data_IF_845425571138
#
_entry.id   IF_845425571138
#
_cell.length_a   1.000
_cell.length_b   1.000
_cell.length_c   1.000
_cell.angle_alpha   90.00
_cell.angle_beta   90.00
_cell.angle_gamma   90.00
#
_symmetry.space_group_name_H-M   'P 1'
#
loop_
_entity.id
_entity.type
_entity.pdbx_description
1 polymer ?
#
# COMPACT_ATOMS: atom_id res chain seq x y z
N UNK A 1 7.09 26.65 -1.55
CA UNK A 1 6.18 27.08 -1.41
C UNK A 1 5.05 26.48 -2.13
N UNK A 2 5.13 25.80 -3.29
CA UNK A 2 4.30 24.99 -4.54
C UNK A 2 3.65 23.89 -3.69
N UNK A 3 4.96 23.11 -3.24
CA UNK A 3 4.57 21.70 -2.47
C UNK A 3 3.85 22.07 -1.37
N UNK A 4 4.37 23.06 -0.42
CA UNK A 4 3.27 22.93 1.06
C UNK A 4 2.01 23.95 0.46
N UNK A 5 1.80 24.34 -0.58
CA UNK A 5 0.03 24.51 -1.17
C UNK A 5 -0.82 23.62 -1.86
N UNK A 6 0.31 22.61 -1.85
CA UNK A 6 -0.37 20.92 -2.44
C UNK A 6 -0.62 20.44 -1.36
N UNK A 7 0.01 20.27 -0.32
CA UNK A 7 -0.35 19.82 1.10
C UNK A 7 -1.49 19.12 1.06
N UNK A 8 -2.55 20.39 1.05
CA UNK A 8 -3.99 20.26 1.86
C UNK A 8 -4.66 20.27 0.16
N UNK A 9 -6.06 18.96 0.34
CA UNK A 9 -6.42 19.23 -1.01
C UNK A 9 -7.92 19.66 -0.91
N UNK A 10 -8.56 20.46 -2.10
CA UNK A 10 -9.72 20.90 -1.76
C UNK A 10 -10.48 19.74 -2.17
N UNK A 11 -12.08 20.09 -1.55
CA UNK A 11 -13.07 18.79 -2.08
C UNK A 11 -13.07 18.79 -3.35
N UNK A 12 -12.29 19.05 -4.71
CA UNK A 12 -12.73 18.79 -6.05
C UNK A 12 -11.42 17.90 -6.19
N UNK A 13 -10.38 18.19 -5.81
CA UNK A 13 -9.21 17.53 -5.50
C UNK A 13 -9.12 15.98 -4.89
N UNK A 14 -10.01 16.06 -3.61
CA UNK A 14 -9.96 14.78 -3.09
C UNK A 14 -10.91 13.23 -3.99
N UNK A 15 -11.88 14.71 -4.69
CA UNK A 15 -13.22 13.35 -5.57
C UNK A 15 -12.16 13.09 -7.05
N UNK A 16 -11.08 13.39 -7.46
CA UNK A 16 -10.36 13.22 -8.39
C UNK A 16 -9.41 11.83 -8.00
N UNK A 17 -9.08 12.03 -6.26
CA UNK A 17 -8.18 11.00 -5.92
C UNK A 17 -9.01 9.85 -5.71
N UNK A 18 -10.53 10.20 -5.06
CA UNK A 18 -11.58 9.03 -4.88
C UNK A 18 -11.47 7.87 -6.32
N UNK A 19 -11.97 9.04 -7.31
CA UNK A 19 -11.76 8.02 -8.79
C UNK A 19 -10.71 7.71 -8.85
N UNK A 20 -9.72 8.16 -9.22
CA UNK A 20 -8.44 7.06 -9.06
C UNK A 20 -8.25 6.23 -7.93
N UNK A 21 -8.59 6.32 -7.24
CA UNK A 21 -8.69 5.06 -5.75
C UNK A 21 -9.61 3.98 -6.34
N UNK A 22 -10.58 3.99 -6.65
CA UNK A 22 -11.82 3.13 -6.94
C UNK A 22 -11.67 2.71 -8.58
N UNK A 23 -10.53 3.12 -9.32
CA UNK A 23 -9.91 2.59 -10.84
C UNK A 23 -9.31 1.44 -10.38
N UNK A 24 -8.23 2.02 -9.21
CA UNK A 24 -7.36 1.15 -8.77
C UNK A 24 -7.55 -0.08 -8.31
N UNK A 25 -8.17 0.39 -7.40
CA UNK A 25 -9.00 -1.32 -6.79
C UNK A 25 -9.67 -2.06 -7.42
N UNK A 26 -10.55 -1.73 -8.55
CA UNK A 26 -10.60 -2.67 -9.54
C UNK A 26 -10.12 -3.29 -10.07
N UNK A 27 -9.19 -2.38 -11.04
CA UNK A 27 -7.47 -2.81 -11.40
C UNK A 27 -6.85 -4.04 -10.90
N UNK A 28 -6.81 -4.15 -9.53
CA UNK A 28 -6.13 -4.94 -8.92
C UNK A 28 -6.88 -6.01 -8.72
N UNK A 29 -8.22 -5.98 -8.72
CA UNK A 29 -9.21 -7.10 -8.45
C UNK A 29 -9.32 -8.02 -9.60
N UNK A 30 -9.52 -7.27 -10.65
CA UNK A 30 -9.50 -7.65 -11.53
C UNK A 30 -8.34 -8.30 -12.66
N UNK A 31 -7.05 -7.81 -12.48
CA UNK A 31 -5.78 -8.85 -12.25
C UNK A 31 -5.70 -10.05 -11.35
N UNK A 32 -5.84 -9.78 -10.03
CA UNK A 32 -5.70 -10.96 -9.35
C UNK A 32 -6.54 -12.07 -9.55
N UNK A 33 -7.69 -11.65 -10.14
CA UNK A 33 -9.24 -13.12 -10.60
C UNK A 33 -8.49 -13.57 -12.53
N UNK A 34 -7.78 -13.03 -12.36
CA UNK A 34 -6.59 -13.50 -14.27
C UNK A 34 -5.36 -14.00 -13.67
N UNK A 35 -4.80 -13.48 -12.95
CA UNK A 35 -3.60 -14.00 -12.65
C UNK A 35 -3.59 -15.94 -12.52
N UNK A 36 -2.67 -16.34 -13.20
CA UNK A 36 -2.65 -17.61 -13.51
C UNK A 36 -1.52 -18.33 -13.46
N UNK A 37 -0.91 -19.78 -12.68
CA UNK A 37 0.39 -20.23 -12.67
C UNK A 37 1.21 -20.18 -14.27
N UNK A 38 2.11 -19.77 -13.63
CA UNK A 38 3.54 -19.68 -14.88
C UNK A 38 2.89 -18.14 -15.62
N UNK A 39 2.43 -17.28 -15.02
CA UNK A 39 2.71 -15.69 -15.20
C UNK A 39 4.10 -15.09 -14.80
N UNK A 40 4.34 -13.87 -15.22
CA UNK A 40 5.40 -13.07 -15.35
C UNK A 40 4.98 -11.87 -14.66
N UNK A 41 6.07 -11.02 -13.76
CA UNK A 41 5.38 -9.77 -13.13
C UNK A 41 4.79 -8.97 -14.35
N UNK A 42 5.33 -8.75 -15.51
CA UNK A 42 5.10 -7.91 -16.43
C UNK A 42 3.91 -9.01 -17.12
N UNK A 43 3.23 -9.43 -17.66
CA UNK A 43 1.99 -10.08 -17.79
C UNK A 43 0.86 -9.41 -16.74
N UNK A 44 1.16 -9.77 -14.67
CA UNK A 44 0.38 -8.93 -14.62
C UNK A 44 0.12 -7.53 -14.54
N UNK A 45 1.10 -6.63 -14.48
CA UNK A 45 0.88 -5.65 -15.01
C UNK A 45 0.44 -5.10 -16.08
N UNK A 46 0.32 -5.85 -17.15
CA UNK A 46 -0.25 -5.69 -18.13
C UNK A 46 -1.64 -5.91 -18.15
N UNK A 47 -2.06 -6.62 -17.14
CA UNK A 47 -3.65 -6.98 -17.11
C UNK A 47 -4.38 -5.82 -16.41
N UNK A 48 -3.39 -5.12 -15.28
CA UNK A 48 -3.37 -4.04 -14.58
C UNK A 48 -3.83 -2.73 -15.51
N UNK A 49 -2.66 -2.25 -16.12
CA UNK A 49 -3.02 -1.17 -16.96
C UNK A 49 -3.56 -1.15 -17.65
N UNK A 50 -4.32 -2.33 -18.97
CA UNK A 50 -5.68 -2.46 -19.65
C UNK A 50 -6.69 -2.21 -18.47
N UNK A 51 -6.92 -2.81 -17.55
CA UNK A 51 -8.13 -2.47 -17.12
C UNK A 51 -8.48 -0.72 -16.04
N UNK A 52 -6.67 -0.43 -15.93
CA UNK A 52 -7.21 1.31 -15.52
C UNK A 52 -7.31 1.98 -16.71
N UNK A 53 -6.90 1.69 -17.99
CA UNK A 53 -7.35 2.04 -19.21
C UNK A 53 -9.07 2.34 -19.11
N UNK A 54 -9.18 0.89 -19.34
CA UNK A 54 -10.89 0.95 -19.94
C UNK A 54 -11.99 1.57 -18.85
N UNK A 55 -11.39 1.70 -17.63
CA UNK A 55 -11.72 2.74 -16.28
C UNK A 55 -11.40 4.19 -16.45
N UNK A 56 -10.85 4.48 -17.65
CA UNK A 56 -10.66 5.62 -17.52
C UNK A 56 -9.68 6.51 -17.11
N UNK A 57 -8.68 5.80 -15.95
CA UNK A 57 -7.87 5.87 -15.16
C UNK A 57 -5.94 5.93 -16.07
N UNK A 58 -4.99 6.68 -15.88
CA UNK A 58 -4.03 6.75 -16.23
C UNK A 58 -3.04 5.83 -15.19
N UNK A 59 -2.45 4.76 -16.13
CA UNK A 59 -1.37 3.94 -15.84
C UNK A 59 -0.31 4.47 -15.67
N UNK A 60 0.90 4.59 -13.99
CA UNK A 60 1.83 5.32 -13.82
C UNK A 60 3.20 4.11 -13.77
N UNK A 61 2.44 2.97 -13.54
CA UNK A 61 3.85 1.82 -13.48
C UNK A 61 2.67 0.99 -12.13
N UNK A 62 3.79 0.38 -11.90
CA UNK A 62 3.38 -0.96 -10.97
C UNK A 62 4.76 -2.01 -10.49
N UNK A 63 4.53 -2.57 -9.59
CA UNK A 63 5.28 -3.09 -8.70
C UNK A 63 4.97 -4.53 -8.52
N UNK A 64 5.22 -5.53 -9.31
CA UNK A 64 4.88 -6.88 -9.04
C UNK A 64 5.90 -7.61 -8.19
N UNK A 65 5.62 -8.33 -7.23
CA UNK A 65 6.79 -9.29 -6.75
C UNK A 65 5.75 -10.95 -6.09
N UNK A 66 6.47 -11.66 -6.63
CA UNK A 66 6.06 -12.89 -6.48
C UNK A 66 7.28 -13.95 -5.63
N UNK A 67 6.49 -14.67 -4.83
CA UNK A 67 7.43 -15.90 -3.95
C UNK A 67 8.28 -15.13 -2.95
N UNK A 68 9.58 -15.38 -3.20
CA UNK A 68 10.63 -14.80 -2.71
C UNK A 68 10.72 -13.81 -3.00
N UNK A 69 10.50 -12.93 -4.13
CA UNK A 69 10.77 -11.29 -4.65
C UNK A 69 10.21 -10.33 -3.83
N UNK A 70 9.34 -10.78 -3.02
CA UNK A 70 8.10 -10.08 -1.59
C UNK A 70 8.84 -9.64 -0.82
N UNK A 71 9.91 -10.67 -0.46
CA UNK A 71 11.25 -10.44 0.44
C UNK A 71 11.71 -8.84 0.44
N UNK A 72 11.62 -8.43 -0.22
CA UNK A 72 12.46 -7.31 -0.64
C UNK A 72 11.61 -5.90 -1.09
N UNK A 73 11.11 -5.22 -0.64
CA UNK A 73 10.32 -3.58 -0.72
C UNK A 73 10.78 -3.21 -2.44
N UNK A 74 11.62 -3.45 -3.01
CA UNK A 74 11.89 -2.98 -4.39
C UNK A 74 12.32 -4.38 -5.58
N UNK A 75 11.85 -5.28 -4.98
CA UNK A 75 11.89 -6.72 -5.61
C UNK A 75 13.64 -7.16 -5.72
N UNK A 76 13.48 -8.42 -6.53
CA UNK A 76 14.66 -8.72 -6.74
C UNK A 76 14.65 -8.90 -8.52
N UNK A 77 15.97 -8.97 -8.73
CA UNK A 77 16.53 -9.22 -10.39
C UNK A 77 16.44 -10.55 -10.82
N UNK A 78 16.00 -11.74 -9.60
CA UNK A 78 15.84 -12.83 -10.34
C UNK A 78 14.44 -12.81 -10.76
N UNK A 79 14.89 -13.50 -12.01
CA UNK A 79 13.33 -13.46 -12.72
C UNK A 79 12.46 -14.75 -11.81
N UNK A 80 11.15 -14.55 -11.69
CA UNK A 80 10.60 -15.15 -10.97
C UNK A 80 8.74 -15.25 -11.29
N UNK A 81 8.27 -16.29 -11.63
CA UNK A 81 6.63 -16.45 -12.05
C UNK A 81 5.57 -17.24 -11.09
N UNK A 82 4.34 -16.74 -11.09
CA UNK A 82 3.55 -17.67 -10.17
C UNK A 82 3.58 -18.64 -10.64
N UNK A 83 3.39 -19.31 -9.21
CA UNK A 83 3.06 -20.62 -8.48
C UNK A 83 2.23 -20.66 -7.41
N UNK A 84 1.55 -21.62 -7.48
CA UNK A 84 0.70 -22.03 -6.12
C UNK A 84 1.44 -22.31 -4.76
N UNK A 85 0.87 -21.66 -4.09
CA UNK A 85 1.15 -21.55 -2.86
C UNK A 85 1.79 -20.23 -2.15
N UNK A 86 2.54 -19.92 -3.03
CA UNK A 86 3.18 -18.52 -3.37
C UNK A 86 2.64 -16.74 -2.59
N UNK A 87 3.00 -16.00 -2.64
CA UNK A 87 3.03 -14.70 -2.18
C UNK A 87 2.72 -14.04 -3.64
N UNK A 88 1.54 -13.48 -4.23
CA UNK A 88 2.05 -12.11 -4.93
C UNK A 88 1.29 -10.80 -4.44
N UNK A 89 2.10 -10.13 -4.58
CA UNK A 89 2.39 -8.78 -4.20
C UNK A 89 2.05 -7.99 -4.92
N UNK A 90 1.10 -7.10 -5.53
CA UNK A 90 0.81 -6.31 -6.41
C UNK A 90 0.84 -4.81 -5.76
N UNK A 91 1.48 -3.63 -6.09
CA UNK A 91 1.99 -2.47 -5.69
C UNK A 91 1.87 -1.23 -6.85
N UNK A 92 0.68 -0.73 -6.50
CA UNK A 92 0.27 -0.25 -8.41
C UNK A 92 -0.32 1.21 -7.99
N UNK A 93 0.18 1.95 -9.13
CA UNK A 93 -0.64 3.64 -9.01
C UNK A 93 -1.67 3.74 -9.89
N UNK A 94 -2.40 4.33 -10.06
CA UNK A 94 -3.37 4.89 -11.28
C UNK A 94 -3.64 6.32 -11.01
N UNK A 95 -4.16 7.59 -11.74
CA UNK A 95 -3.95 8.83 -11.73
C UNK A 95 -5.29 9.06 -12.83
N UNK A 96 -5.79 10.21 -12.33
CA UNK A 96 -7.13 10.72 -13.36
C UNK A 96 -7.19 12.14 -12.78
N UNK A 97 -7.00 13.06 -14.22
CA UNK A 97 -6.46 14.17 -14.19
C UNK A 97 -5.32 14.51 -13.40
N UNK A 98 -4.71 13.52 -13.42
CA UNK A 98 -2.80 13.76 -12.60
C UNK A 98 -2.92 13.68 -11.06
N UNK A 99 -4.18 13.38 -10.65
CA UNK A 99 -4.10 12.90 -8.80
C UNK A 99 -3.94 11.39 -9.17
N UNK A 100 -3.25 11.01 -8.43
CA UNK A 100 -2.44 9.58 -7.68
C UNK A 100 -3.58 9.11 -7.08
N UNK A 101 -3.49 7.78 -6.87
CA UNK A 101 -3.67 6.13 -5.71
C UNK A 101 -2.37 5.67 -5.99
N UNK A 102 -2.31 5.07 -5.08
CA UNK A 102 -1.16 3.91 -4.73
C UNK A 102 -1.70 3.08 -3.82
N UNK A 103 -2.12 2.09 -4.37
CA UNK A 103 -2.34 0.76 -3.81
C UNK A 103 -1.75 -0.51 -3.33
N UNK A 104 -1.64 -1.21 -2.14
CA UNK A 104 -0.29 -2.43 -2.76
C UNK A 104 -2.16 -3.64 -2.32
N UNK A 105 -1.79 -4.67 -2.82
CA UNK A 105 -2.83 -6.10 -2.43
C UNK A 105 -1.68 -7.18 -2.57
N UNK A 106 -2.20 -7.98 -1.11
CA UNK A 106 -1.24 -9.29 -1.24
C UNK A 106 -1.78 -10.25 -1.05
N UNK A 107 -1.77 -11.18 -1.60
CA UNK A 107 -2.67 -12.91 -1.07
C UNK A 107 -1.57 -13.81 -1.68
N UNK A 108 -2.23 -14.86 -1.67
CA UNK A 108 -1.43 -16.43 -1.85
C UNK A 108 -2.32 -16.83 -3.06
N UNK A 109 -1.54 -17.58 -4.00
CA UNK A 109 -1.96 -17.77 -5.52
C UNK A 109 -2.45 -19.33 -5.27
N UNK A 110 -3.54 -19.36 -5.71
CA UNK A 110 -4.07 -21.08 -6.34
C UNK A 110 -4.12 -22.08 -5.17
N UNK A 111 -3.86 -21.28 -3.79
CA UNK A 111 -3.70 -22.48 -2.41
C UNK A 111 -3.98 -22.05 -1.38
N UNK A 112 -4.37 -22.52 0.12
CA UNK A 112 -4.62 -21.79 1.27
C UNK A 112 -3.49 -21.09 1.65
N UNK A 113 -3.29 -19.61 2.44
CA UNK A 113 -2.27 -19.51 2.81
C UNK A 113 -1.40 -20.66 4.03
N UNK A 114 -0.22 -20.52 4.33
CA UNK A 114 0.54 -21.31 5.34
C UNK A 114 0.27 -20.31 6.49
N UNK A 115 0.31 -20.90 8.01
CA UNK A 115 0.05 -20.82 8.85
C UNK A 115 0.81 -18.97 8.96
N UNK A 116 1.99 -19.08 8.49
CA UNK A 116 3.20 -17.89 8.70
C UNK A 116 2.55 -16.89 7.82
N UNK A 117 2.28 -17.11 6.39
CA UNK A 117 1.84 -16.19 5.78
C UNK A 117 0.41 -15.83 6.26
N UNK A 118 -0.04 -15.93 6.55
CA UNK A 118 -1.80 -15.57 7.24
C UNK A 118 -1.21 -14.44 8.11
N UNK A 119 -0.74 -15.31 9.38
CA UNK A 119 -0.10 -14.48 10.32
C UNK A 119 0.26 -13.34 10.48
N UNK A 120 1.59 -13.40 9.37
CA UNK A 120 2.53 -11.99 8.84
C UNK A 120 1.25 -10.73 7.78
N UNK A 121 0.46 -11.91 7.51
CA UNK A 121 -0.49 -10.68 6.53
C UNK A 121 -1.51 -10.02 7.62
N UNK A 122 -2.06 -10.90 8.60
CA UNK A 122 -2.90 -10.35 9.66
C UNK A 122 -1.99 -9.41 10.64
N UNK A 123 -0.81 -9.61 11.00
CA UNK A 123 0.29 -8.33 11.54
C UNK A 123 0.07 -7.19 10.38
N UNK A 124 0.52 -7.36 9.30
CA UNK A 124 0.92 -5.70 8.50
C UNK A 124 -0.61 -5.02 8.11
N UNK A 125 -2.41 -6.13 8.25
CA UNK A 125 -3.60 -5.43 8.38
C UNK A 125 -3.60 -4.83 9.67
N UNK A 126 -3.08 -5.30 10.46
CA UNK A 126 -3.11 -4.74 12.13
C UNK A 126 -2.42 -3.55 11.95
N UNK A 127 -1.18 -3.47 11.70
CA UNK A 127 -0.51 -2.37 11.01
C UNK A 127 -1.19 -1.51 10.29
N UNK A 128 -1.60 -1.75 9.26
CA UNK A 128 -2.64 -0.22 8.52
C UNK A 128 -3.74 0.09 10.20
N UNK A 129 -4.26 -0.65 10.83
CA UNK A 129 -5.42 -0.43 11.46
C UNK A 129 -4.50 0.72 12.49
N UNK A 130 -3.52 0.44 13.10
CA UNK A 130 -2.66 1.03 14.19
C UNK A 130 -2.22 2.62 13.42
N UNK A 131 -1.72 2.51 12.20
CA UNK A 131 -1.49 3.99 12.22
C UNK A 131 -2.50 4.69 11.18
N UNK A 132 -3.80 4.12 11.06
CA UNK A 132 -4.94 5.04 10.93
C UNK A 132 -5.73 5.35 12.79
N UNK A 133 -5.15 4.35 13.59
CA UNK A 133 -5.52 4.87 15.23
C UNK A 133 -4.65 5.87 15.61
N UNK A 134 -3.72 6.13 14.63
CA UNK A 134 -2.48 6.94 15.60
C UNK A 134 -2.68 8.56 14.87
N UNK A 135 -2.48 8.32 13.54
CA UNK A 135 -3.22 9.93 12.74
C UNK A 135 -4.48 10.65 13.11
N UNK A 136 -3.81 11.52 13.95
CA UNK A 136 -4.91 12.59 14.66
C UNK A 136 -4.80 13.96 14.16
N UNK A 137 -5.41 14.66 14.17
CA UNK A 137 -5.41 16.03 13.70
C UNK A 137 -4.14 16.61 14.80
N UNK A 138 -3.35 17.19 14.09
CA UNK A 138 -2.62 18.40 15.22
C UNK A 138 -1.28 17.59 15.84
N UNK A 139 -1.41 15.97 15.89
CA UNK A 139 -0.32 15.16 16.20
C UNK A 139 0.97 15.31 15.29
N UNK A 140 2.03 15.41 15.58
CA UNK A 140 3.39 14.64 14.64
C UNK A 140 3.38 13.95 13.50
N UNK A 141 3.74 13.97 12.06
CA UNK A 141 3.06 12.64 11.52
C UNK A 141 3.85 11.79 11.24
N UNK A 142 5.12 11.88 12.09
CA UNK A 142 6.10 10.96 12.42
C UNK A 142 5.41 9.70 13.57
N UNK A 143 4.57 10.28 14.57
CA UNK A 143 4.18 9.87 15.50
C UNK A 143 3.73 8.15 14.72
N UNK A 144 2.70 8.47 13.69
CA UNK A 144 1.77 7.17 13.12
C UNK A 144 2.94 5.87 12.32
N UNK A 145 4.59 5.82 12.22
CA UNK A 145 5.86 5.72 11.77
C UNK A 145 5.75 4.93 13.55
N UNK A 146 5.94 6.07 14.37
CA UNK A 146 6.46 5.12 15.51
C UNK A 146 5.42 4.22 16.07
N UNK A 147 4.13 4.61 15.97
CA UNK A 147 3.26 3.71 16.30
C UNK A 147 3.11 2.08 16.19
N UNK A 148 3.44 2.40 14.70
CA UNK A 148 3.38 0.56 13.90
C UNK A 148 4.70 0.03 14.33
N UNK A 149 5.62 1.10 14.24
CA UNK A 149 7.00 0.16 14.37
C UNK A 149 7.34 -0.10 15.82
N UNK A 150 6.92 0.70 16.70
CA UNK A 150 6.90 0.10 18.46
C UNK A 150 5.90 -1.51 18.12
N UNK A 151 5.06 -1.49 17.62
CA UNK A 151 4.35 -2.65 17.62
C UNK A 151 4.81 -3.57 16.87
N UNK A 152 5.19 -3.38 15.46
CA UNK A 152 6.47 -4.75 15.23
C UNK A 152 7.39 -5.19 15.98
N UNK A 153 8.39 -4.11 16.70
CA UNK A 153 9.35 -4.40 17.57
C UNK A 153 8.57 -5.34 18.77
N UNK A 154 7.74 -4.99 19.25
CA UNK A 154 7.02 -5.71 20.48
C UNK A 154 6.54 -7.13 19.64
N UNK A 155 6.52 -7.38 18.22
CA UNK A 155 6.02 -9.35 17.93
C UNK A 155 7.67 -9.14 17.45
N UNK A 156 8.76 -8.86 17.53
CA UNK A 156 10.19 -9.40 17.37
C UNK A 156 10.57 -9.37 16.00
N UNK A 157 9.82 -8.36 14.89
CA UNK A 157 10.55 -7.33 13.61
C UNK A 157 11.32 -6.04 13.93
N UNK A 158 12.52 -6.17 13.40
CA UNK A 158 13.37 -4.46 13.60
C UNK A 158 14.62 -5.31 14.08
N UNK A 159 15.35 -4.35 14.95
CA UNK A 159 14.33 -3.02 15.60
C UNK A 159 14.81 -2.77 14.09
N UNK A 160 13.82 -1.09 14.61
CA UNK A 160 13.51 0.03 13.27
C UNK A 160 13.52 -0.15 11.70
N UNK A 161 14.38 0.21 10.65
CA UNK A 161 14.52 -0.27 9.43
C UNK A 161 15.71 -1.39 9.17
N UNK A 162 15.63 -2.51 10.10
CA UNK A 162 16.31 -3.77 10.35
C UNK A 162 15.05 -5.05 9.88
N UNK A 163 15.41 -6.10 9.15
CA UNK A 163 14.91 -6.96 8.46
C UNK A 163 15.28 -8.39 8.98
N UNK A 164 14.46 -8.98 9.74
CA UNK A 164 12.93 -8.98 9.15
C UNK A 164 12.00 -7.79 9.72
N UNK A 165 11.26 -7.75 9.11
CA UNK A 165 10.69 -6.15 9.44
C UNK A 165 10.14 -4.93 8.36
N UNK A 166 9.96 -4.23 8.71
CA UNK A 166 9.63 -2.75 8.09
C UNK A 166 10.99 -2.13 7.60
N UNK A 167 11.50 -2.13 6.73
CA UNK A 167 12.89 -1.37 5.98
C UNK A 167 12.43 0.04 5.24
N UNK A 168 11.36 0.55 5.37
CA UNK A 168 10.90 1.92 4.80
C UNK A 168 9.84 2.48 5.71
N UNK A 169 8.98 3.73 5.10
CA UNK A 169 8.74 4.53 6.07
C UNK A 169 6.81 4.14 6.08
N UNK A 170 6.08 4.30 7.18
CA UNK A 170 4.50 3.82 6.92
C UNK A 170 4.02 4.20 5.82
N UNK A 171 4.27 5.98 5.37
CA UNK A 171 3.73 6.29 4.14
C UNK A 171 3.86 7.42 3.87
N UNK A 172 3.38 8.09 2.45
CA UNK A 172 3.93 9.24 2.52
C UNK A 172 2.53 9.93 2.01
N UNK A 173 3.22 11.37 1.78
CA UNK A 173 2.20 12.34 0.88
C UNK A 173 1.82 11.53 -0.11
N UNK A 174 0.24 12.02 -0.97
CA UNK A 174 0.22 11.73 -1.87
C UNK A 174 -0.78 12.90 -2.65
N UNK A 175 -0.48 13.09 -3.76
CA UNK A 175 -1.64 14.23 -4.49
C UNK A 175 -1.27 13.96 -6.17
N UNK A 176 -0.56 15.21 -6.58
CA UNK A 176 -0.66 15.39 -8.26
C UNK A 176 0.90 14.18 -8.62
N UNK A 177 1.46 14.43 -7.01
CA UNK A 177 2.75 13.42 -6.93
C UNK A 177 2.48 12.17 -6.51
N UNK A 178 3.08 10.79 -7.24
CA UNK A 178 3.27 9.55 -6.00
C UNK A 178 3.50 9.55 -4.74
N UNK A 179 4.66 10.38 -4.73
CA UNK A 179 5.56 10.62 -3.50
C UNK A 179 5.34 12.58 -2.92
N UNK A 180 4.74 13.07 -2.77
CA UNK A 180 4.54 14.66 -1.97
C UNK A 180 5.34 14.65 -0.31
N UNK A 181 5.94 15.56 0.21
CA UNK A 181 5.76 15.82 1.53
C UNK A 181 3.99 15.83 1.76
N UNK A 182 3.92 15.49 3.19
CA UNK A 182 4.74 15.22 4.12
C UNK A 182 5.00 13.29 4.14
N UNK A 183 5.71 13.28 4.73
CA UNK A 183 6.15 11.77 5.04
C UNK A 183 5.51 11.43 6.45
N UNK A 184 5.05 10.01 6.45
CA UNK A 184 4.97 9.23 7.96
C UNK A 184 6.19 8.21 8.25
N UNK A 185 7.26 9.23 8.57
CA UNK A 185 8.34 8.27 8.76
C UNK A 185 8.52 9.01 10.13
N UNK A 186 9.78 8.35 11.10
CA UNK A 186 10.43 8.78 12.33
C UNK A 186 11.13 9.96 12.26
N UNK A 187 10.53 11.30 13.21
CA UNK A 187 11.19 12.48 13.47
C UNK A 187 10.29 13.57 12.35
N UNK A 188 9.65 12.85 11.73
CA UNK A 188 8.89 14.33 11.21
C UNK A 188 7.84 14.84 12.32
N UNK A 189 7.87 15.88 12.06
CA UNK A 189 7.76 16.75 13.25
C UNK A 189 6.04 17.96 12.57
N UNK A 190 6.07 17.74 11.49
CA UNK A 190 4.82 18.25 10.59
C UNK A 190 3.79 17.86 11.49
N UNK A 191 2.86 18.76 11.84
CA UNK A 191 1.31 18.08 12.13
C UNK A 191 0.44 17.74 11.47
N UNK A 192 -0.37 16.43 11.26
CA UNK A 192 -1.64 16.67 10.94
C UNK A 192 -2.54 16.98 10.61
N UNK A 193 -3.01 17.51 9.72
CA UNK A 193 -4.04 18.93 9.17
C UNK A 193 -5.10 18.23 8.33
N UNK A 194 -6.50 18.60 8.67
CA UNK A 194 -7.54 18.14 7.09
C UNK A 194 -7.06 18.64 6.26
N UNK A 195 -7.44 17.88 5.08
CA UNK A 195 -6.88 18.49 3.57
C UNK A 195 -5.82 17.57 3.21
N UNK A 196 -4.61 16.82 4.47
CA UNK A 196 -3.70 16.20 3.70
C UNK A 196 -4.23 14.66 3.17
N UNK A 197 -3.37 14.49 2.90
CA UNK A 197 -3.37 12.92 2.18
C UNK A 197 -2.11 11.92 1.68
N UNK A 198 -2.55 10.63 2.12
CA UNK A 198 -1.11 9.73 2.23
C UNK A 198 -1.59 8.76 2.14
N UNK A 199 -0.19 7.75 1.77
CA UNK A 199 -0.44 6.02 1.47
C UNK A 199 -0.24 5.96 3.34
N UNK A 200 -1.11 4.44 3.12
CA UNK A 200 -1.05 3.72 4.48
C UNK A 200 -0.27 2.96 4.01
N UNK A 201 1.26 1.92 3.80
CA UNK A 201 1.87 1.08 3.66
C UNK A 201 2.50 0.30 4.19
N UNK A 202 2.03 -0.02 5.59
CA UNK A 202 2.98 -0.70 6.46
C UNK A 202 3.26 -2.53 5.64
N UNK A 203 4.09 -2.64 5.83
CA UNK A 203 4.97 -4.06 5.40
C UNK A 203 6.00 -4.92 6.17
N UNK A 204 5.72 -6.65 6.49
CA UNK A 204 6.86 -7.32 6.62
C UNK A 204 7.50 -8.14 5.71
N UNK A 205 8.54 -7.62 5.67
CA UNK A 205 9.53 -8.21 4.50
C UNK A 205 10.70 -9.56 5.67
N UNK A 206 10.53 -10.93 4.98
CA UNK A 206 11.26 -11.66 5.65
C UNK A 206 12.22 -12.17 4.46
N UNK A 207 13.25 -11.67 4.56
CA UNK A 207 14.50 -12.23 3.87
C UNK A 207 14.94 -14.05 3.66
N UNK A 208 14.59 -14.46 2.26
CA UNK A 208 14.69 -15.58 1.96
C UNK A 208 13.26 -16.48 2.05
N UNK A 209 12.67 -15.87 2.22
CA UNK A 209 10.86 -16.41 2.44
C UNK A 209 9.92 -14.78 1.28
N UNK A 210 9.80 -14.46 1.83
CA UNK A 210 8.44 -13.67 1.63
C UNK A 210 7.99 -12.35 2.27
N UNK A 211 7.63 -11.53 1.74
CA UNK A 211 6.95 -10.21 2.00
C UNK A 211 5.50 -10.02 1.88
N UNK A 212 5.00 -9.36 2.92
CA UNK A 212 3.87 -8.57 2.49
C UNK A 212 3.34 -7.05 3.00
N UNK A 213 3.13 -6.40 2.07
CA UNK A 213 2.30 -5.45 2.15
C UNK A 213 0.66 -4.75 1.91
N UNK A 214 0.42 -4.13 2.49
CA UNK A 214 -0.45 -3.79 2.32
C UNK A 214 -0.95 -2.60 2.34
N UNK A 215 -2.00 -1.84 1.58
CA UNK A 215 -1.68 0.49 1.02
C UNK A 215 -2.72 0.19 1.33
N UNK A 216 -3.57 1.48 1.27
CA UNK A 216 -4.80 2.32 0.93
C UNK A 216 -4.21 3.67 1.13
N UNK A 217 -4.47 4.37 0.54
CA UNK A 217 -4.69 6.03 0.38
C UNK A 217 -5.49 6.18 1.26
N UNK A 218 -5.27 7.64 2.16
CA UNK A 218 -6.31 7.77 3.21
C UNK A 218 -6.19 9.44 2.96
N UNK A 219 -7.21 10.25 3.54
CA UNK A 219 -6.88 11.78 3.54
C UNK A 219 -7.21 12.45 5.30
N UNK A 220 -6.95 13.16 5.65
CA UNK A 220 -7.33 13.84 6.92
C UNK A 220 -8.50 14.15 6.69
N UNK A 221 -9.82 14.45 7.80
CA UNK A 221 -10.62 15.34 8.13
C UNK A 221 -11.03 15.88 9.39
N UNK A 222 -11.88 16.58 9.58
CA UNK A 222 -12.01 17.49 10.71
C UNK A 222 -11.52 16.52 11.98
N UNK A 223 -12.30 15.10 11.39
CA UNK A 223 -12.79 14.26 12.75
C UNK A 223 -11.40 13.22 12.72
N UNK A 224 -10.36 13.17 12.16
CA UNK A 224 -9.74 12.47 12.05
C UNK A 224 -9.44 11.69 10.43
N UNK A 225 -8.60 10.47 10.25
CA UNK A 225 -8.32 9.99 9.03
C UNK A 225 -9.37 9.11 8.69
N UNK A 226 -9.88 9.16 7.08
CA UNK A 226 -10.97 8.35 5.64
C UNK A 226 -10.04 8.14 5.16
N UNK A 227 -9.90 6.36 4.76
CA UNK A 227 -9.47 5.65 3.94
C UNK A 227 -10.31 6.25 2.31
N UNK A 228 -9.82 6.38 1.15
CA UNK A 228 -10.20 6.24 0.10
C UNK A 228 -10.95 5.09 -0.33
N UNK A 229 -10.65 4.24 -0.14
CA UNK A 229 -10.73 2.65 -0.43
C UNK A 229 -11.68 2.04 1.19
N UNK A 230 -11.66 0.61 0.83
CA UNK A 230 -11.91 -0.26 1.88
C UNK A 230 -11.08 -1.24 1.98
N UNK A 231 -9.70 -1.51 3.50
CA UNK A 231 -9.32 -2.13 2.96
C UNK A 231 -9.69 -3.47 3.35
N UNK A 232 -8.64 -4.68 2.44
CA UNK A 232 -9.17 -5.73 2.73
C UNK A 232 -9.08 -6.63 3.54
N UNK A 233 -10.36 -7.38 4.31
CA UNK A 233 -10.96 -8.13 5.45
C UNK A 233 -9.84 -8.92 6.05
N UNK A 234 -9.42 -9.74 5.01
CA UNK A 234 -8.33 -11.10 5.32
C UNK A 234 -7.64 -11.53 3.75
N UNK A 235 -6.68 -12.04 4.09
CA UNK A 235 -5.80 -13.18 3.70
C UNK A 235 -6.64 -13.77 2.47
N UNK A 236 -7.47 -13.97 2.86
CA UNK A 236 -8.62 -15.00 1.81
C UNK A 236 -9.78 -14.27 1.08
N UNK A 237 -9.97 -12.88 1.24
CA UNK A 237 -10.09 -11.87 0.41
C UNK A 237 -9.64 -10.73 0.52
N UNK A 238 -8.58 -11.06 -0.35
CA UNK A 238 -7.57 -10.02 -0.44
C UNK A 238 -8.32 -8.70 -1.34
N UNK A 239 -9.43 -8.43 -1.93
CA UNK A 239 -9.19 -7.52 -2.82
C UNK A 239 -10.85 -6.99 -1.92
N UNK A 240 -11.22 -7.76 -1.53
CA UNK A 240 -13.22 -7.24 -0.27
C UNK A 240 -13.94 -7.24 -1.80
N UNK A 241 -15.44 -7.53 -0.75
CA UNK A 241 -16.21 -8.18 -1.58
C UNK A 241 -17.02 -6.85 -3.02
#
# INVERSE_FOLDING_TARGET
VVRQLRMIKSPAELALMQAAADIMAASLRYAGERTRDGMTPEQIDALIASAQKTLGGSYDGGLILIGEASAYPHGSHKPHVVRKGEIVLMDCTCSVHGYQADITRTFVFGGAPTSEQRKVWDQVHRGQQIAMAAAKVGVPAGSVDDAVRSTYESWGYGPRYKLPGTSHRTGHGIGMEVHEPVNLVHGEATPLAPGMCFSNEPGIYIPGKFGVRLEDCFHMTETGPKFFTTPPPSIDDPFGA
#
